data_IF_182402549304
#
_entry.id   IF_182402549304
#
_cell.length_a   1.000
_cell.length_b   1.000
_cell.length_c   1.000
_cell.angle_alpha   90.00
_cell.angle_beta   90.00
_cell.angle_gamma   90.00
#
_symmetry.space_group_name_H-M   'P 1'
#
loop_
_entity.id
_entity.type
_entity.pdbx_description
1 polymer ?
#
# COMPACT_ATOMS: atom_id res chain seq x y z
N UNK A 1 -18.49 -14.07 38.44
CA UNK A 1 -18.66 -15.04 37.15
C UNK A 1 -19.52 -14.38 36.22
N UNK A 2 -18.70 -13.49 35.21
CA UNK A 2 -19.15 -12.78 34.14
C UNK A 2 -17.59 -12.44 33.09
N UNK A 3 -17.47 -13.72 32.49
CA UNK A 3 -15.95 -13.98 31.24
C UNK A 3 -15.91 -15.28 31.01
N UNK A 4 -17.28 -15.40 29.77
CA UNK A 4 -17.09 -16.59 28.94
C UNK A 4 -18.05 -16.10 27.81
N UNK A 5 -18.67 -15.44 27.28
CA UNK A 5 -19.67 -15.01 26.76
C UNK A 5 -18.97 -14.64 24.79
N UNK A 6 -17.85 -13.88 25.29
CA UNK A 6 -17.17 -13.22 24.05
C UNK A 6 -16.57 -13.79 23.00
N UNK A 7 -16.32 -15.41 23.28
CA UNK A 7 -15.22 -16.19 22.17
C UNK A 7 -15.95 -17.09 21.88
N UNK A 8 -17.19 -17.45 21.17
CA UNK A 8 -17.59 -18.05 19.92
C UNK A 8 -18.37 -17.53 19.20
N UNK A 9 -18.71 -16.38 18.96
CA UNK A 9 -19.15 -15.96 17.53
C UNK A 9 -17.91 -15.38 16.82
N UNK A 10 -17.22 -16.49 16.04
CA UNK A 10 -16.94 -16.30 14.62
C UNK A 10 -17.62 -16.29 13.91
N UNK A 11 -18.01 -15.08 13.78
CA UNK A 11 -19.16 -14.56 12.48
C UNK A 11 -18.63 -15.91 11.36
N UNK A 12 -19.30 -16.93 10.79
CA UNK A 12 -18.85 -17.64 9.83
C UNK A 12 -18.95 -17.18 8.47
N UNK A 13 -17.91 -16.21 8.08
CA UNK A 13 -18.03 -15.14 6.76
C UNK A 13 -17.57 -16.51 6.21
N UNK A 14 -19.08 -16.37 5.12
CA UNK A 14 -18.85 -17.70 4.13
C UNK A 14 -18.14 -17.35 2.49
N UNK A 15 -17.77 -16.02 2.58
CA UNK A 15 -17.00 -15.47 1.92
C UNK A 15 -16.59 -14.45 2.26
N UNK A 16 -15.27 -13.85 2.93
CA UNK A 16 -14.48 -13.28 2.99
C UNK A 16 -14.07 -12.07 2.05
N UNK A 17 -13.86 -12.66 0.80
CA UNK A 17 -13.67 -11.99 -0.27
C UNK A 17 -14.99 -10.77 -0.78
N UNK A 18 -16.28 -11.32 -0.93
CA UNK A 18 -17.41 -10.64 -1.43
C UNK A 18 -17.74 -9.78 -0.61
N UNK A 19 -17.66 -9.82 0.83
CA UNK A 19 -17.32 -8.64 2.12
C UNK A 19 -16.65 -7.75 1.68
N UNK A 20 -15.38 -8.08 1.64
CA UNK A 20 -14.20 -7.30 1.39
C UNK A 20 -14.27 -6.44 0.46
N UNK A 21 -14.61 -7.03 -0.98
CA UNK A 21 -15.07 -6.12 -2.27
C UNK A 21 -16.76 -5.29 -1.91
N UNK A 22 -17.48 -5.70 -1.43
CA UNK A 22 -18.56 -5.28 -1.26
C UNK A 22 -18.92 -3.77 -0.56
N UNK A 23 -17.65 -4.15 0.78
CA UNK A 23 -17.49 -2.93 1.76
C UNK A 23 -16.63 -1.44 0.85
N UNK A 24 -15.97 -1.66 -0.06
CA UNK A 24 -15.24 -1.30 -0.80
C UNK A 24 -16.13 -0.18 -1.91
N UNK A 25 -16.65 -1.48 -2.47
CA UNK A 25 -17.66 -0.86 -3.65
C UNK A 25 -18.93 0.28 -2.68
N UNK A 26 -19.18 -0.08 -1.39
CA UNK A 26 -20.19 1.10 -0.89
C UNK A 26 -19.49 1.73 -0.20
N UNK A 27 -17.88 2.12 -0.23
CA UNK A 27 -17.40 2.88 0.59
C UNK A 27 -17.30 3.12 2.04
N UNK A 28 -17.94 1.78 2.67
CA UNK A 28 -18.08 1.68 4.23
C UNK A 28 -15.92 1.02 4.92
N UNK A 29 -15.73 2.40 4.86
CA UNK A 29 -13.94 2.06 4.97
C UNK A 29 -13.86 2.25 6.78
N UNK A 30 -15.12 2.46 7.84
CA UNK A 30 -15.28 2.60 8.80
C UNK A 30 -15.66 1.30 9.20
N UNK A 31 -15.98 0.62 8.54
CA UNK A 31 -16.76 -0.75 8.85
C UNK A 31 -15.91 -2.24 8.25
N UNK A 32 -14.90 -1.59 7.12
CA UNK A 32 -13.82 -2.31 7.59
C UNK A 32 -12.49 -2.26 8.33
N UNK A 33 -12.45 -0.70 8.98
CA UNK A 33 -11.55 -0.86 9.76
C UNK A 33 -11.67 -1.49 10.75
N UNK A 34 -13.05 -1.59 11.67
CA UNK A 34 -13.74 -2.37 12.60
C UNK A 34 -13.75 -3.73 12.55
N UNK A 35 -13.93 -4.41 11.01
CA UNK A 35 -13.75 -5.77 10.94
C UNK A 35 -12.34 -6.37 11.08
N UNK A 36 -10.82 -5.52 10.96
CA UNK A 36 -9.82 -5.97 11.24
C UNK A 36 -9.45 -5.76 12.60
N UNK A 37 -9.75 -4.66 13.18
CA UNK A 37 -9.61 -4.00 14.51
C UNK A 37 -10.21 -5.02 15.44
N UNK A 38 -11.04 -5.95 15.27
CA UNK A 38 -11.91 -6.75 15.49
C UNK A 38 -11.10 -8.24 15.56
N UNK A 39 -10.14 -8.45 14.78
CA UNK A 39 -9.61 -9.59 13.90
C UNK A 39 -11.08 -10.75 13.52
N UNK A 40 -11.79 -10.16 13.18
CA UNK A 40 -12.87 -10.33 12.25
C UNK A 40 -12.53 -10.66 10.88
N UNK A 41 -12.17 -10.21 10.17
CA UNK A 41 -11.30 -9.87 8.83
C UNK A 41 -9.70 -9.73 8.86
N UNK A 42 -8.96 -10.35 7.93
CA UNK A 42 -7.66 -10.43 8.28
C UNK A 42 -6.96 -8.89 7.63
N UNK A 43 -6.01 -8.21 8.50
CA UNK A 43 -5.74 -6.43 7.38
C UNK A 43 -4.95 -6.82 6.55
N UNK A 44 -4.21 -8.17 6.23
CA UNK A 44 -3.36 -8.40 5.37
C UNK A 44 -4.55 -9.23 4.14
N UNK A 45 -5.42 -9.56 4.03
CA UNK A 45 -6.36 -10.36 3.50
C UNK A 45 -6.39 -9.66 2.01
N UNK A 46 -6.08 -10.74 0.95
CA UNK A 46 -5.79 -10.33 -0.70
C UNK A 46 -7.17 -10.86 -0.88
N UNK A 47 -7.50 -10.08 -2.42
CA UNK A 47 -8.56 -10.64 -3.07
C UNK A 47 -7.97 -11.29 -4.40
N UNK A 48 -8.72 -11.82 -5.33
CA UNK A 48 -8.47 -12.80 -6.27
C UNK A 48 -7.26 -12.26 -6.95
N UNK A 49 -6.76 -11.00 -6.90
CA UNK A 49 -5.94 -10.08 -7.29
C UNK A 49 -4.59 -9.93 -6.75
N UNK A 50 -4.69 -10.68 -5.65
CA UNK A 50 -3.47 -10.09 -4.70
C UNK A 50 -3.62 -9.03 -4.39
N UNK A 51 -4.18 -8.09 -4.36
CA UNK A 51 -4.91 -6.67 -3.68
C UNK A 51 -5.16 -6.68 -2.43
N UNK A 52 -4.50 -5.75 -1.77
CA UNK A 52 -5.05 -5.73 0.06
C UNK A 52 -5.74 -4.26 0.51
N UNK A 53 -6.32 -4.21 1.02
CA UNK A 53 -6.92 -2.68 1.72
C UNK A 53 -5.69 -1.28 1.54
N UNK A 54 -4.88 -1.55 1.56
CA UNK A 54 -4.04 -0.67 1.23
C UNK A 54 -3.59 -0.13 -0.49
N UNK A 55 -4.25 -0.96 -1.13
CA UNK A 55 -4.36 -0.45 -2.57
C UNK A 55 -5.29 0.19 -2.85
N UNK A 56 -6.41 -0.40 -2.12
CA UNK A 56 -7.92 0.33 -2.74
C UNK A 56 -7.69 2.13 -2.04
N UNK A 57 -6.95 2.00 -0.52
CA UNK A 57 -7.38 3.37 0.05
C UNK A 57 -6.11 4.17 -0.58
N UNK A 58 -5.17 3.71 -1.53
CA UNK A 58 -4.20 4.46 -2.63
C UNK A 58 -4.89 5.08 -3.52
N UNK A 59 -6.06 3.95 -4.23
CA UNK A 59 -6.46 3.83 -4.86
C UNK A 59 -7.59 4.57 -5.53
N UNK A 60 -8.54 4.98 -4.22
CA UNK A 60 -9.63 5.54 -4.19
C UNK A 60 -9.05 7.23 -3.11
N UNK A 61 -8.33 7.46 -2.90
CA UNK A 61 -7.57 8.83 -1.79
C UNK A 61 -8.06 8.55 -1.36
N UNK A 62 -8.40 7.55 -0.04
CA UNK A 62 -8.75 7.83 1.07
C UNK A 62 -7.65 7.30 2.21
N UNK A 63 -6.94 8.69 1.78
CA UNK A 63 -5.22 9.11 2.73
C UNK A 63 -5.80 9.36 4.01
N UNK A 64 -6.71 9.50 4.51
CA UNK A 64 -6.99 9.72 6.22
C UNK A 64 -7.22 7.75 6.84
N UNK A 65 -7.16 7.07 6.18
CA UNK A 65 -7.28 5.64 6.58
C UNK A 65 -5.82 5.36 6.48
N UNK A 66 -5.09 5.48 5.67
CA UNK A 66 -3.70 5.10 5.75
C UNK A 66 -2.93 4.91 6.80
N UNK A 67 -2.72 5.79 7.88
CA UNK A 67 -2.06 5.69 9.12
C UNK A 67 -2.67 4.59 9.81
N UNK A 68 -3.94 4.65 10.22
CA UNK A 68 -4.97 3.41 10.72
C UNK A 68 -4.58 2.23 9.98
N UNK A 69 -4.39 2.09 8.59
CA UNK A 69 -3.87 0.82 8.24
C UNK A 69 -2.24 0.45 8.74
N UNK A 70 -1.73 0.97 8.78
CA UNK A 70 -0.19 1.02 9.43
C UNK A 70 -0.15 0.34 10.83
N UNK A 71 -0.93 1.49 11.50
CA UNK A 71 -1.31 1.35 13.04
C UNK A 71 -1.27 -0.46 13.24
N UNK A 72 -2.98 -0.61 12.23
CA UNK A 72 -2.92 -2.15 12.59
C UNK A 72 -2.28 -2.59 11.55
N UNK A 73 -0.90 -3.14 11.23
CA UNK A 73 0.17 -3.58 10.87
C UNK A 73 -0.16 -3.99 9.19
N UNK A 74 -0.86 -3.52 8.32
CA UNK A 74 -0.76 -3.80 7.19
C UNK A 74 0.16 -4.12 6.28
N UNK A 75 0.62 -4.80 5.42
CA UNK A 75 1.29 -5.19 4.61
C UNK A 75 1.70 -3.57 3.38
N UNK A 76 2.95 -3.25 3.55
CA UNK A 76 3.17 -2.25 2.28
C UNK A 76 3.10 -2.72 0.59
N UNK A 77 3.13 -4.03 0.64
CA UNK A 77 3.25 -4.82 -0.14
C UNK A 77 1.67 -4.65 -1.16
N UNK A 78 1.66 -3.77 -2.00
CA UNK A 78 -0.26 -3.71 -2.29
C UNK A 78 -0.61 -4.34 -3.11
N UNK A 79 -0.18 -5.10 -4.13
CA UNK A 79 -0.36 -6.44 -4.95
C UNK A 79 0.71 -7.78 -4.86
N UNK A 80 0.74 -8.33 -5.98
CA UNK A 80 1.75 -9.38 -5.96
C UNK A 80 3.05 -8.72 -6.23
N UNK A 81 3.07 -7.95 -7.41
CA UNK A 81 4.43 -7.23 -7.99
C UNK A 81 4.77 -6.02 -7.37
N UNK A 82 3.95 -4.95 -6.67
CA UNK A 82 4.16 -3.51 -6.23
C UNK A 82 3.88 -3.35 -5.06
N UNK A 83 5.07 -2.92 -4.25
CA UNK A 83 4.73 -1.91 -3.47
C UNK A 83 3.75 -0.67 -3.02
N UNK A 84 3.99 -0.22 -2.37
CA UNK A 84 2.62 0.47 -1.94
C UNK A 84 3.43 2.50 -2.41
N UNK A 85 4.51 2.50 -2.29
CA UNK A 85 5.75 3.28 -2.91
C UNK A 85 5.52 3.53 -4.41
N UNK A 86 5.80 2.28 -4.70
CA UNK A 86 5.98 2.26 -6.44
C UNK A 86 4.53 2.21 -7.20
N UNK A 87 3.39 1.65 -6.40
CA UNK A 87 1.85 1.79 -6.89
C UNK A 87 1.83 3.37 -6.78
N UNK A 88 1.85 4.41 -5.83
CA UNK A 88 1.49 5.81 -5.98
C UNK A 88 1.89 6.25 -7.19
N UNK A 89 3.73 5.87 -7.34
CA UNK A 89 4.11 6.87 -8.44
C UNK A 89 3.50 6.21 -10.17
N UNK A 90 2.57 5.03 -9.82
CA UNK A 90 1.95 4.43 -11.10
C UNK A 90 0.48 5.49 -11.06
N UNK A 91 0.32 6.11 -10.26
CA UNK A 91 -1.08 6.42 -10.07
C UNK A 91 -0.46 8.50 -10.56
N UNK A 92 0.95 8.95 -10.56
CA UNK A 92 0.90 9.95 -10.22
C UNK A 92 0.78 10.64 -8.96
N UNK A 93 0.94 10.07 -7.62
CA UNK A 93 0.22 10.38 -6.57
C UNK A 93 0.83 10.71 -5.72
N UNK A 94 1.25 12.10 -5.36
CA UNK A 94 2.88 12.24 -4.36
C UNK A 94 1.94 12.49 -3.32
N UNK A 95 0.51 12.72 -3.24
CA UNK A 95 0.05 12.87 -1.46
C UNK A 95 0.18 11.69 -0.89
N UNK A 96 0.14 10.58 -1.79
CA UNK A 96 -0.01 9.01 -1.02
C UNK A 96 1.17 8.80 -0.90
N UNK A 97 2.24 9.27 -1.64
CA UNK A 97 3.90 9.09 -1.43
C UNK A 97 3.98 9.93 0.01
N UNK A 98 3.99 10.74 0.41
CA UNK A 98 4.40 11.99 1.57
C UNK A 98 3.68 11.09 2.67
N UNK A 99 2.49 11.03 2.56
CA UNK A 99 1.69 9.81 3.77
C UNK A 99 2.51 8.54 4.05
N UNK A 100 2.83 7.64 2.94
CA UNK A 100 3.61 6.28 3.35
C UNK A 100 4.78 7.02 3.72
N UNK A 101 5.42 7.79 3.12
CA UNK A 101 6.92 8.32 3.98
C UNK A 101 6.48 8.43 5.56
N UNK A 102 5.65 9.29 6.00
CA UNK A 102 5.37 10.04 7.07
C UNK A 102 4.63 8.60 7.90
N UNK A 103 4.26 7.44 7.79
CA UNK A 103 3.78 6.50 7.89
C UNK A 103 5.34 5.30 8.07
N UNK A 104 6.55 5.69 7.73
CA UNK A 104 7.78 5.31 7.84
C UNK A 104 8.02 4.06 7.20
N UNK A 105 7.54 4.38 5.87
CA UNK A 105 7.94 3.71 4.97
C UNK A 105 9.66 3.83 4.32
N UNK A 106 10.53 3.57 4.04
CA UNK A 106 11.67 3.44 3.60
C UNK A 106 11.20 3.88 2.28
N UNK A 107 11.71 4.91 1.72
CA UNK A 107 11.78 6.23 0.37
C UNK A 107 12.61 4.86 -0.57
N UNK A 108 13.81 4.29 -0.02
CA UNK A 108 14.37 2.86 -1.06
C UNK A 108 13.85 1.72 -0.80
N UNK A 109 12.67 1.42 -0.64
CA UNK A 109 11.72 0.17 -0.72
C UNK A 109 12.23 -0.30 -2.17
N UNK A 110 12.54 -1.46 -2.35
CA UNK A 110 12.62 -2.11 -3.33
C UNK A 110 11.69 -3.34 -3.65
N UNK A 111 10.79 -2.96 -4.97
CA UNK A 111 9.48 -4.15 -5.10
C UNK A 111 9.99 -5.77 -5.60
N UNK A 112 9.31 -6.69 -5.78
CA UNK A 112 10.08 -8.13 -6.50
C UNK A 112 10.76 -7.71 -7.20
N UNK A 113 11.32 -6.76 -8.36
CA UNK A 113 12.34 -6.96 -9.34
C UNK A 113 13.27 -6.13 -9.30
N UNK A 114 13.62 -5.72 -7.96
CA UNK A 114 14.60 -4.95 -6.93
C UNK A 114 14.04 -3.40 -7.22
N UNK A 115 13.01 -2.48 -8.06
CA UNK A 115 12.77 -1.19 -8.64
C UNK A 115 12.49 -1.09 -7.14
N UNK A 116 13.34 0.46 -7.60
CA UNK A 116 12.78 1.65 -6.47
C UNK A 116 11.54 2.38 -6.97
N UNK A 117 10.58 3.38 -6.09
CA UNK A 117 9.79 4.42 -6.85
C UNK A 117 10.36 5.36 -7.65
N UNK A 118 11.74 5.52 -7.49
CA UNK A 118 12.25 6.62 -8.23
C UNK A 118 12.71 6.13 -9.56
N UNK A 119 13.17 4.69 -9.70
CA UNK A 119 13.09 4.07 -11.20
C UNK A 119 11.31 4.20 -11.92
N UNK A 120 10.77 3.75 -10.93
CA UNK A 120 9.67 3.86 -11.59
C UNK A 120 8.93 5.26 -12.04
N UNK A 121 9.28 6.20 -11.78
CA UNK A 121 8.99 7.97 -12.04
C UNK A 121 9.74 8.17 -12.90
N UNK A 122 11.12 7.73 -13.31
CA UNK A 122 11.91 7.88 -14.27
C UNK A 122 11.34 7.18 -15.62
N UNK A 123 11.11 6.01 -15.60
CA UNK A 123 10.53 5.12 -16.84
C UNK A 123 9.07 5.32 -17.20
N UNK A 124 7.64 5.61 -15.98
CA UNK A 124 6.84 6.01 -16.11
C UNK A 124 6.72 7.49 -16.78
N UNK A 125 7.86 8.29 -16.44
CA UNK A 125 7.69 9.48 -17.27
C UNK A 125 6.79 10.40 -15.91
N UNK A 126 6.59 9.89 -14.82
CA UNK A 126 6.03 11.05 -13.62
C UNK A 126 7.00 11.56 -12.99
N UNK A 127 7.32 12.79 -13.28
CA UNK A 127 8.04 14.09 -13.40
C UNK A 127 7.60 14.64 -11.54
N UNK A 128 6.57 14.98 -11.68
CA UNK A 128 6.15 15.00 -10.24
C UNK A 128 6.39 14.43 -8.82
N UNK A 129 6.50 13.18 -8.99
CA UNK A 129 6.93 11.91 -8.32
C UNK A 129 8.25 12.10 -8.29
N UNK A 130 8.82 11.71 -9.33
CA UNK A 130 10.53 12.11 -9.42
C UNK A 130 11.60 13.05 -8.88
N UNK A 131 10.29 14.31 -8.92
CA UNK A 131 11.30 15.70 -8.30
C UNK A 131 10.63 15.61 -6.46
N UNK A 132 9.45 14.79 -6.16
CA UNK A 132 9.24 15.03 -4.85
C UNK A 132 10.16 13.63 -4.23
N UNK A 133 10.65 12.40 -4.79
CA UNK A 133 11.16 11.21 -4.26
C UNK A 133 12.95 11.85 -4.48
N UNK A 134 13.62 12.66 -5.14
CA UNK A 134 14.84 13.30 -5.30
C UNK A 134 14.73 14.69 -4.22
N UNK A 135 13.88 15.31 -3.96
CA UNK A 135 13.62 16.27 -2.82
C UNK A 135 13.64 15.42 -1.21
N UNK A 136 13.26 14.54 -1.17
CA UNK A 136 13.12 13.49 -0.14
C UNK A 136 14.31 12.68 0.45
N UNK A 137 14.86 12.69 -0.86
CA UNK A 137 16.54 11.47 -0.14
C UNK A 137 16.31 10.68 -0.98
N UNK A 138 15.64 10.00 -2.21
CA UNK A 138 15.73 8.93 -2.73
C UNK A 138 17.20 9.07 -3.59
N UNK A 139 17.86 7.34 -3.01
CA UNK A 139 18.96 7.01 -3.50
C UNK A 139 19.15 6.70 -5.13
N UNK A 140 19.60 7.86 -5.50
CA UNK A 140 19.79 7.95 -7.21
C UNK A 140 20.56 6.58 -7.74
N UNK A 141 21.72 5.99 -7.02
CA UNK A 141 22.63 5.02 -7.15
C UNK A 141 22.06 3.82 -6.84
N UNK A 142 20.94 3.20 -6.60
CA UNK A 142 20.26 2.14 -6.01
C UNK A 142 19.59 1.41 -7.19
N UNK A 143 20.78 0.14 -7.38
CA UNK A 143 20.31 -0.27 -8.58
C UNK A 143 19.35 -1.79 -8.67
N UNK A 144 18.60 -1.31 -9.85
CA UNK A 144 17.73 -2.92 -9.59
C UNK A 144 18.20 -4.15 -10.14
N UNK A 145 17.77 -5.46 -9.74
CA UNK A 145 18.01 -6.43 -10.44
C UNK A 145 18.60 -6.80 -12.09
N UNK A 146 18.14 -5.80 -13.02
CA UNK A 146 18.93 -5.76 -13.95
C UNK A 146 20.25 -4.64 -14.43
N UNK A 147 20.38 -4.15 -13.29
CA UNK A 147 21.34 -3.15 -13.09
C UNK A 147 20.94 -2.05 -13.37
N UNK A 148 20.34 -1.58 -13.29
CA UNK A 148 19.65 0.17 -13.92
C UNK A 148 19.92 0.74 -12.62
N UNK A 149 20.42 2.32 -12.59
CA UNK A 149 20.13 2.82 -11.82
C UNK A 149 19.40 4.21 -11.99
N UNK A 150 18.77 5.25 -10.97
CA UNK A 150 17.99 6.09 -11.26
C UNK A 150 19.20 7.37 -12.45
N UNK A 151 20.00 7.35 -11.78
CA UNK A 151 21.44 8.32 -12.45
C UNK A 151 21.72 8.05 -13.74
N UNK A 152 21.17 6.85 -14.09
CA UNK A 152 22.02 6.66 -15.84
C UNK A 152 20.53 6.54 -16.59
N UNK A 153 19.34 6.17 -15.99
CA UNK A 153 18.18 6.08 -16.58
C UNK A 153 17.98 8.05 -16.92
N UNK A 154 18.21 8.91 -15.70
CA UNK A 154 18.22 10.13 -16.11
C UNK A 154 18.64 10.87 -17.04
N UNK A 155 20.40 10.30 -17.44
CA UNK A 155 20.75 11.14 -18.39
C UNK A 155 20.47 10.36 -20.13
N UNK A 156 19.61 9.71 -20.10
CA UNK A 156 19.09 9.03 -21.45
C UNK A 156 18.06 9.79 -22.10
#
# INVERSE_FOLDING_TARGET
MCNNILLNNRVNIKNPEDIFEGLIKKDEWITLLRLFSLNILDINFRDCKGRNILYFAILNKKYEYIKTLFDLSVSSQVNFHLNALNFSVCLDDTKALEILLKCGLDINTLDEIGSSALIYSILYKKKKCMDFLLLNGADINLEDFMGNCAKDLIKR
#
